data_IF_733143039336
#
_entry.id   IF_733143039336
#
_cell.length_a   1.000
_cell.length_b   1.000
_cell.length_c   1.000
_cell.angle_alpha   90.00
_cell.angle_beta   90.00
_cell.angle_gamma   90.00
#
_symmetry.space_group_name_H-M   'P 1'
#
loop_
_entity.id
_entity.type
_entity.pdbx_description
1 polymer ?
#
# COMPACT_ATOMS: atom_id res chain seq x y z
N UNK A 1 25.30 19.63 5.41
CA UNK A 1 23.51 20.22 5.04
C UNK A 1 23.19 19.09 4.44
N UNK A 2 23.49 18.01 3.99
CA UNK A 2 22.72 16.71 3.22
C UNK A 2 22.19 15.78 3.86
N UNK A 3 22.41 15.59 5.27
CA UNK A 3 21.15 14.82 6.04
C UNK A 3 19.67 14.78 5.88
N UNK A 4 19.52 16.65 6.16
CA UNK A 4 18.37 16.59 6.12
C UNK A 4 17.44 16.14 4.94
N UNK A 5 18.22 16.40 3.57
CA UNK A 5 17.04 16.17 2.92
C UNK A 5 16.78 14.72 2.42
N UNK A 6 18.06 14.01 2.52
CA UNK A 6 17.68 12.25 2.75
C UNK A 6 16.52 12.14 3.94
N UNK A 7 17.06 12.47 5.29
CA UNK A 7 15.65 12.20 6.05
C UNK A 7 14.63 12.76 6.11
N UNK A 8 13.64 13.96 5.06
CA UNK A 8 13.18 14.08 4.25
C UNK A 8 12.48 12.99 3.67
N UNK A 9 13.28 12.75 2.42
CA UNK A 9 12.99 12.04 1.34
C UNK A 9 12.25 10.63 1.95
N UNK A 10 13.26 10.23 2.99
CA UNK A 10 13.17 8.81 3.33
C UNK A 10 11.86 8.67 4.09
N UNK A 11 11.84 9.76 5.35
CA UNK A 11 9.91 9.85 5.59
C UNK A 11 8.78 9.56 4.85
N UNK A 12 8.92 11.13 3.64
CA UNK A 12 8.30 10.76 2.43
C UNK A 12 7.75 9.57 2.02
N UNK A 13 8.58 8.62 1.59
CA UNK A 13 8.67 7.36 1.09
C UNK A 13 8.01 6.39 2.21
N UNK A 14 8.30 6.19 3.18
CA UNK A 14 8.06 5.67 4.35
C UNK A 14 6.29 6.30 4.53
N UNK A 15 5.63 7.19 4.61
CA UNK A 15 4.64 7.40 4.57
C UNK A 15 3.91 6.88 3.73
N UNK A 16 4.08 7.21 2.44
CA UNK A 16 3.93 6.51 1.14
C UNK A 16 3.20 4.65 1.13
N UNK A 17 4.74 4.20 1.96
CA UNK A 17 4.13 2.75 1.87
C UNK A 17 3.40 2.59 3.10
N UNK A 18 3.50 3.38 4.54
CA UNK A 18 2.24 2.76 5.52
C UNK A 18 0.90 2.84 4.86
N UNK A 19 0.57 4.24 3.92
CA UNK A 19 -0.43 3.86 3.47
C UNK A 19 -0.85 3.14 2.06
N UNK A 20 0.09 2.52 1.56
CA UNK A 20 0.02 1.50 0.57
C UNK A 20 -0.43 -0.13 1.59
N UNK A 21 0.23 0.33 2.59
CA UNK A 21 -0.08 -1.12 3.74
C UNK A 21 -1.32 -1.62 4.22
N UNK A 22 -1.76 -0.21 4.83
CA UNK A 22 -3.03 0.16 5.34
C UNK A 22 -4.06 -0.36 4.06
N UNK A 23 -4.13 0.21 2.51
CA UNK A 23 -5.06 -0.23 1.81
C UNK A 23 -4.97 -1.55 1.36
N UNK A 24 -3.51 -2.05 1.10
CA UNK A 24 -3.44 -3.33 1.07
C UNK A 24 -4.36 -4.50 1.99
N UNK A 25 -4.07 -4.29 3.18
CA UNK A 25 -4.65 -4.74 4.10
C UNK A 25 -6.84 -4.75 4.63
N UNK A 26 -6.98 -3.32 4.14
CA UNK A 26 -8.74 -3.45 3.17
C UNK A 26 -8.48 -3.99 1.97
N UNK A 27 -7.65 -4.06 1.38
CA UNK A 27 -8.27 -4.45 0.07
C UNK A 27 -8.44 -6.36 0.24
N UNK A 28 -7.33 -6.97 1.56
CA UNK A 28 -7.63 -8.63 1.79
C UNK A 28 -8.89 -8.49 2.87
N UNK A 29 -9.05 -7.87 3.61
CA UNK A 29 -10.08 -8.05 4.93
C UNK A 29 -11.48 -7.01 4.95
N UNK A 30 -11.39 -6.47 3.35
CA UNK A 30 -12.33 -5.28 3.29
C UNK A 30 -12.55 -4.45 4.15
N UNK A 31 -12.64 -2.73 3.47
CA UNK A 31 -12.80 -1.83 4.55
C UNK A 31 -13.43 -1.64 5.49
N UNK A 32 -13.03 -1.44 6.37
CA UNK A 32 -13.55 -1.39 7.78
C UNK A 32 -14.80 -0.40 7.79
N UNK A 33 -15.64 -0.95 8.68
CA UNK A 33 -17.10 -0.22 8.59
C UNK A 33 -16.90 1.47 9.52
N UNK A 34 -17.77 2.56 9.69
CA UNK A 34 -18.24 3.45 10.54
C UNK A 34 -18.92 2.74 11.58
N UNK A 35 -18.42 3.13 12.78
CA UNK A 35 -18.82 2.73 13.77
C UNK A 35 -20.72 3.18 14.11
N UNK A 36 -20.95 3.87 13.33
CA UNK A 36 -22.35 4.83 13.73
C UNK A 36 -23.01 4.76 12.88
N UNK A 37 -22.53 4.97 10.96
CA UNK A 37 -23.63 4.75 9.67
C UNK A 37 -23.33 2.83 9.50
N UNK A 38 -22.78 2.38 9.62
CA UNK A 38 -22.27 0.94 9.22
C UNK A 38 -22.01 1.05 7.60
N UNK A 39 -21.67 1.99 7.32
CA UNK A 39 -21.21 2.41 6.02
C UNK A 39 -19.44 2.00 6.19
N UNK A 40 -19.30 1.81 5.01
CA UNK A 40 -17.80 1.63 4.67
C UNK A 40 -16.88 2.92 4.80
N UNK A 41 -16.13 2.54 5.16
CA UNK A 41 -14.88 3.83 6.03
C UNK A 41 -14.46 4.48 4.45
N UNK A 42 -14.11 5.95 4.86
CA UNK A 42 -13.60 6.76 3.94
C UNK A 42 -11.51 6.08 3.33
N UNK A 43 -11.38 5.59 2.14
CA UNK A 43 -10.40 5.32 1.22
C UNK A 43 -10.18 6.04 -0.04
N UNK A 44 -9.27 6.29 -0.44
CA UNK A 44 -9.00 7.30 -1.80
C UNK A 44 -9.30 6.25 -2.89
N UNK A 45 -9.77 7.21 -4.23
CA UNK A 45 -10.24 6.42 -4.88
C UNK A 45 -9.77 6.93 -6.34
N UNK A 46 -8.80 7.79 -6.30
CA UNK A 46 -7.82 8.31 -6.83
C UNK A 46 -6.14 8.61 -6.49
N UNK A 47 -5.28 8.86 -7.10
CA UNK A 47 -3.91 9.39 -6.50
C UNK A 47 -4.18 10.39 -5.79
N UNK A 48 -4.72 11.96 -6.46
CA UNK A 48 -5.20 12.83 -6.07
C UNK A 48 -5.43 12.57 -4.49
N UNK A 49 -6.53 11.97 -4.33
CA UNK A 49 -6.82 11.45 -3.17
C UNK A 49 -6.23 11.08 -1.76
N UNK A 50 -5.24 9.81 -2.60
CA UNK A 50 -4.28 9.01 -2.11
C UNK A 50 -3.25 10.00 -1.42
N UNK A 51 -2.96 10.92 -2.11
CA UNK A 51 -2.23 12.19 -2.15
C UNK A 51 -2.16 13.00 -0.75
N UNK A 52 -3.72 13.22 -0.71
CA UNK A 52 -4.46 14.43 0.72
C UNK A 52 -4.88 13.36 1.31
N UNK A 53 -5.02 12.14 1.67
CA UNK A 53 -5.21 11.16 2.44
C UNK A 53 -4.42 11.16 3.88
N UNK A 54 -5.17 11.84 5.19
CA UNK A 54 -4.45 11.79 6.46
C UNK A 54 -4.63 11.44 7.56
N UNK A 55 -5.96 10.50 7.25
CA UNK A 55 -7.07 9.86 7.73
C UNK A 55 -7.69 10.67 8.59
N UNK A 56 -7.94 11.96 8.45
CA UNK A 56 -8.92 13.05 8.77
C UNK A 56 -10.75 12.54 8.38
N UNK A 57 -10.57 11.94 7.36
CA UNK A 57 -11.88 11.98 6.84
C UNK A 57 -12.31 10.05 7.28
N UNK A 58 -11.51 9.88 7.99
CA UNK A 58 -12.24 8.29 8.56
C UNK A 58 -12.38 8.82 10.04
N UNK A 59 -13.05 7.60 10.94
CA UNK A 59 -13.60 7.27 11.83
C UNK A 59 -12.87 7.75 13.04
N UNK A 60 -13.05 8.48 14.39
CA UNK A 60 -11.85 8.72 15.05
C UNK A 60 -11.56 7.04 15.76
N UNK A 61 -12.03 6.27 16.24
CA UNK A 61 -11.89 4.77 16.62
C UNK A 61 -11.14 4.41 15.78
N UNK A 62 -11.37 4.66 14.23
CA UNK A 62 -10.40 4.00 12.98
C UNK A 62 -9.45 4.57 12.92
N UNK A 63 -9.12 6.00 13.26
CA UNK A 63 -7.48 6.59 13.06
C UNK A 63 -7.04 6.33 14.52
N UNK A 64 -7.45 6.23 15.20
CA UNK A 64 -6.68 5.45 16.64
C UNK A 64 -5.73 4.22 16.52
N UNK A 65 -6.25 3.29 15.64
CA UNK A 65 -6.40 2.25 15.19
C UNK A 65 -5.15 2.01 14.10
N UNK A 66 -5.08 3.25 12.69
CA UNK A 66 -4.18 3.60 11.88
C UNK A 66 -2.64 3.66 12.64
N UNK A 67 -1.89 3.51 11.31
CA UNK A 67 -0.15 4.31 11.98
C UNK A 67 -0.84 5.88 11.57
N UNK A 68 0.09 6.27 12.04
CA UNK A 68 -0.07 7.87 11.67
C UNK A 68 0.06 8.43 10.13
N UNK A 69 -0.60 8.56 9.40
CA UNK A 69 -0.31 9.40 7.80
C UNK A 69 -0.51 10.50 7.89
N UNK A 70 0.61 11.34 6.60
CA UNK A 70 0.12 12.74 6.36
C UNK A 70 0.06 12.42 5.28
N UNK A 71 -0.44 13.93 4.85
CA UNK A 71 -0.39 14.21 3.47
C UNK A 71 1.04 14.44 2.80
N UNK A 72 1.09 14.08 1.45
CA UNK A 72 2.02 14.02 0.46
C UNK A 72 1.98 15.18 -0.48
N UNK A 73 3.35 15.65 -0.60
CA UNK A 73 3.44 16.60 -1.91
C UNK A 73 3.11 16.10 -2.89
N UNK A 74 3.14 17.28 -4.17
CA UNK A 74 3.00 16.74 -5.32
C UNK A 74 4.38 15.44 -5.91
N UNK A 75 5.61 16.86 -5.45
CA UNK A 75 6.52 16.12 -6.06
C UNK A 75 6.85 14.82 -5.81
N UNK A 76 6.71 14.43 -4.84
CA UNK A 76 7.05 13.62 -3.55
C UNK A 76 6.90 11.83 -4.11
N UNK A 77 5.18 12.13 -5.05
CA UNK A 77 4.90 10.74 -5.42
C UNK A 77 5.10 10.75 -6.48
N UNK A 78 5.79 11.41 -7.86
CA UNK A 78 6.45 12.02 -8.99
C UNK A 78 7.77 11.46 -9.25
N UNK A 79 8.25 11.76 -7.70
CA UNK A 79 9.60 10.77 -7.29
C UNK A 79 9.71 9.50 -6.96
N UNK A 80 8.74 8.81 -6.56
CA UNK A 80 8.85 7.78 -5.80
C UNK A 80 7.67 6.70 -7.32
N UNK A 81 7.95 6.48 -8.66
CA UNK A 81 7.49 6.19 -9.67
C UNK A 81 6.76 4.45 -9.74
N UNK A 82 8.38 3.39 -8.54
CA UNK A 82 7.60 2.38 -8.21
C UNK A 82 6.42 2.43 -7.21
N UNK A 83 6.35 3.50 -5.92
CA UNK A 83 5.31 3.21 -5.35
C UNK A 83 3.92 3.90 -5.51
N UNK A 84 4.23 5.43 -6.83
CA UNK A 84 3.29 5.21 -7.82
C UNK A 84 2.35 4.86 -8.24
N UNK A 85 3.06 3.48 -8.85
CA UNK A 85 2.35 2.17 -9.21
C UNK A 85 1.64 1.51 -8.60
N UNK A 86 2.16 1.01 -7.56
CA UNK A 86 1.67 0.60 -6.30
C UNK A 86 0.29 1.04 -6.11
N UNK A 87 0.65 2.54 -5.56
CA UNK A 87 -0.89 3.15 -5.35
C UNK A 87 -1.77 3.13 -6.17
N UNK A 88 -1.39 3.53 -7.65
CA UNK A 88 -2.53 3.31 -8.77
C UNK A 88 -3.23 1.88 -8.54
N UNK A 89 -2.88 1.12 -8.86
CA UNK A 89 -2.99 -0.86 -8.68
C UNK A 89 -4.15 -0.70 -7.49
N UNK A 90 -3.14 -0.49 -6.27
CA UNK A 90 -4.44 -0.93 -4.98
C UNK A 90 -5.75 0.08 -5.42
N UNK A 91 -5.52 1.20 -5.48
CA UNK A 91 -6.57 2.18 -5.99
C UNK A 91 -7.40 1.69 -6.38
N UNK A 92 -7.28 1.19 -7.44
CA UNK A 92 -7.90 0.50 -8.77
C UNK A 92 -8.48 -0.79 -8.25
N UNK A 93 -8.11 -1.62 -7.49
CA UNK A 93 -8.64 -2.54 -6.71
C UNK A 93 -9.49 -2.46 -6.14
N UNK A 94 -9.29 -1.43 -4.52
CA UNK A 94 -9.88 -1.44 -3.61
C UNK A 94 -11.67 -0.78 -4.55
N UNK A 95 -11.36 0.12 -5.59
CA UNK A 95 -12.62 0.46 -6.54
C UNK A 95 -13.35 -0.59 -6.90
N UNK A 96 -12.62 -1.20 -7.61
CA UNK A 96 -13.07 -2.62 -7.93
C UNK A 96 -14.15 -3.61 -7.20
N UNK A 97 -13.08 -4.02 -6.21
CA UNK A 97 -13.97 -4.37 -4.92
C UNK A 97 -14.93 -3.59 -4.42
N UNK A 98 -15.36 -3.02 -4.05
CA UNK A 98 -16.16 -2.03 -3.55
C UNK A 98 -16.96 -1.68 -4.43
N UNK A 99 -17.24 -1.50 -5.75
CA UNK A 99 -18.11 -1.42 -6.78
C UNK A 99 -18.68 -2.89 -6.83
N UNK A 100 -18.25 -4.04 -6.82
CA UNK A 100 -18.62 -5.56 -6.71
C UNK A 100 -19.31 -5.48 -5.37
N UNK A 101 -18.62 -5.21 -4.13
CA UNK A 101 -19.57 -5.32 -2.87
C UNK A 101 -21.12 -4.74 -2.86
N UNK A 102 -21.28 -3.61 -3.92
CA UNK A 102 -22.31 -3.47 -3.86
C UNK A 102 -23.36 -3.83 -5.08
N UNK A 103 -22.58 -3.81 -6.02
CA UNK A 103 -23.53 -5.39 -7.16
C UNK A 103 -23.80 -6.58 -6.57
N UNK A 104 -23.31 -7.32 -5.80
CA UNK A 104 -23.53 -8.61 -5.03
C UNK A 104 -25.06 -8.37 -4.35
N UNK A 105 -25.34 -7.16 -3.87
CA UNK A 105 -26.29 -7.12 -3.46
C UNK A 105 -27.87 -6.99 -4.16
N UNK A 106 -27.25 -7.14 -5.33
CA UNK A 106 -28.22 -7.36 -6.90
C UNK A 106 -28.27 -8.50 -7.25
N UNK A 107 -27.02 -9.48 -7.79
CA UNK A 107 -27.34 -10.74 -8.23
C UNK A 107 -26.21 -11.76 -8.13
N UNK A 108 -26.54 -12.95 -7.63
CA UNK A 108 -26.22 -13.89 -7.66
C UNK A 108 -25.27 -14.26 -8.94
N UNK A 109 -24.43 -13.93 -9.49
CA UNK A 109 -23.64 -14.27 -10.62
C UNK A 109 -21.97 -12.79 -10.36
N UNK A 110 -20.78 -13.39 -10.21
CA UNK A 110 -20.13 -14.31 -11.57
C UNK A 110 -18.92 -14.77 -10.79
N UNK A 111 -18.55 -16.40 -10.44
CA UNK A 111 -17.29 -16.36 -9.56
C UNK A 111 -16.13 -16.32 -10.78
N UNK A 112 -16.22 -15.97 -11.89
CA UNK A 112 -15.32 -15.77 -12.80
C UNK A 112 -14.75 -14.37 -12.86
N UNK A 113 -15.53 -13.67 -12.51
CA UNK A 113 -14.90 -11.89 -12.03
C UNK A 113 -13.79 -11.90 -11.15
N UNK A 114 -14.52 -12.58 -9.53
CA UNK A 114 -13.40 -12.75 -8.52
C UNK A 114 -12.47 -13.73 -9.24
N UNK A 115 -12.12 -14.74 -9.35
CA UNK A 115 -11.27 -15.46 -10.34
C UNK A 115 -10.41 -14.53 -10.97
N UNK A 116 -10.76 -13.40 -11.91
CA UNK A 116 -9.66 -12.72 -12.51
C UNK A 116 -9.19 -11.71 -11.42
N UNK A 117 -9.87 -10.93 -10.41
CA UNK A 117 -9.28 -10.27 -9.82
C UNK A 117 -8.25 -10.63 -9.12
N UNK A 118 -8.28 -12.34 -8.60
CA UNK A 118 -7.48 -13.13 -7.62
C UNK A 118 -6.16 -13.18 -8.45
N UNK A 119 -6.38 -13.30 -9.71
CA UNK A 119 -5.48 -14.11 -10.65
C UNK A 119 -4.55 -13.23 -10.38
N UNK A 120 -5.11 -11.68 -11.03
CA UNK A 120 -4.18 -10.09 -11.08
C UNK A 120 -3.33 -10.16 -10.02
N UNK A 121 -3.85 -10.29 -8.57
CA UNK A 121 -3.49 -10.04 -7.14
C UNK A 121 -2.14 -11.24 -7.26
N UNK A 122 -2.34 -12.39 -7.88
CA UNK A 122 -1.55 -13.11 -6.99
C UNK A 122 -0.49 -13.53 -8.21
N UNK A 123 -0.19 -12.65 -9.28
CA UNK A 123 0.62 -11.78 -10.34
C UNK A 123 1.48 -10.89 -9.44
N UNK A 124 0.78 -10.07 -9.10
CA UNK A 124 1.55 -9.00 -7.93
C UNK A 124 2.20 -9.57 -7.06
N UNK A 125 1.42 -10.49 -6.74
CA UNK A 125 2.22 -11.00 -5.11
C UNK A 125 3.41 -11.68 -5.29
N UNK A 126 3.29 -12.58 -6.53
CA UNK A 126 4.51 -13.24 -7.36
C UNK A 126 5.46 -12.48 -7.38
N UNK A 127 5.85 -11.42 -7.80
CA UNK A 127 6.32 -10.50 -8.60
C UNK A 127 7.15 -10.00 -7.88
N UNK A 128 6.42 -8.95 -6.44
CA UNK A 128 6.55 -8.60 -5.26
C UNK A 128 7.47 -9.72 -4.35
N UNK A 129 7.33 -11.31 -4.47
CA UNK A 129 8.01 -11.81 -3.65
C UNK A 129 9.48 -12.41 -4.30
N UNK A 130 9.44 -12.31 -5.43
CA UNK A 130 10.70 -12.55 -6.45
C UNK A 130 11.35 -11.09 -6.21
N UNK A 131 10.71 -10.26 -6.25
CA UNK A 131 11.64 -8.58 -6.08
C UNK A 131 12.66 -8.86 -4.66
N UNK A 132 11.58 -9.42 -3.38
CA UNK A 132 11.92 -9.31 -1.93
C UNK A 132 12.98 -10.48 -1.85
N UNK A 133 13.19 -11.54 -2.92
CA UNK A 133 13.95 -12.73 -2.94
C UNK A 133 14.97 -12.16 -3.41
N UNK A 134 15.45 -11.43 -4.28
CA UNK A 134 16.71 -11.37 -5.10
C UNK A 134 17.37 -9.83 -4.41
N UNK A 135 16.76 -8.98 -3.34
CA UNK A 135 17.22 -8.44 -2.25
C UNK A 135 18.00 -9.05 -1.81
N UNK A 136 17.18 -10.06 -0.34
CA UNK A 136 18.08 -10.70 0.50
C UNK A 136 19.15 -11.46 -0.55
N UNK A 137 18.88 -12.06 -1.59
CA UNK A 137 20.34 -12.88 -1.81
C UNK A 137 21.17 -11.58 -1.93
N UNK A 138 21.04 -10.45 -2.67
CA UNK A 138 21.70 -9.39 -2.53
C UNK A 138 22.35 -9.22 -1.16
N UNK A 139 21.52 -8.84 -0.35
CA UNK A 139 22.22 -8.52 1.27
C UNK A 139 22.73 -9.44 1.76
N UNK A 140 22.72 -10.73 2.12
CA UNK A 140 23.47 -12.18 2.12
C UNK A 140 24.72 -12.12 1.59
N UNK A 141 24.78 -11.37 0.13
CA UNK A 141 26.17 -11.83 0.00
C UNK A 141 27.02 -10.66 0.58
N UNK A 142 26.67 -9.37 0.84
CA UNK A 142 27.12 -8.44 0.98
C UNK A 142 27.67 -8.58 2.94
N UNK A 143 26.64 -9.39 3.58
CA UNK A 143 26.71 -9.89 4.68
C UNK A 143 28.09 -10.69 5.27
N UNK A 144 28.34 -11.71 4.02
CA UNK A 144 29.35 -12.16 3.50
C UNK A 144 30.47 -11.73 3.52
N UNK A 145 30.29 -10.73 2.47
CA UNK A 145 31.84 -10.18 2.35
C UNK A 145 32.32 -9.36 3.30
N UNK A 146 31.29 -8.88 4.24
CA UNK A 146 31.67 -7.93 5.73
C UNK A 146 32.15 -9.03 6.63
N UNK A 147 32.00 -10.03 6.74
CA UNK A 147 32.18 -10.95 7.63
C UNK A 147 33.73 -11.63 7.29
N UNK A 148 33.50 -11.65 6.37
CA UNK A 148 35.18 -12.46 5.22
C UNK A 148 36.35 -10.99 5.54
N UNK A 149 35.76 -9.89 5.58
CA UNK A 149 36.83 -8.68 6.16
C UNK A 149 36.81 -8.27 7.06
N UNK A 150 36.31 -8.93 8.19
CA UNK A 150 36.34 -8.66 10.08
C UNK A 150 37.48 -9.84 10.04
N UNK A 151 37.00 -11.12 9.58
CA UNK A 151 37.76 -12.32 10.08
C UNK A 151 39.24 -12.27 9.46
N UNK A 152 39.34 -10.83 8.77
CA UNK A 152 40.78 -10.85 8.12
C UNK A 152 41.70 -9.76 8.93
N UNK A 153 40.92 -9.36 9.96
CA UNK A 153 41.28 -8.38 10.94
C UNK A 153 42.15 -9.36 12.20
#
# INVERSE_FOLDING_TARGET
MTHISIQRRDRARHNIQIKINILSGWIMHGVPKHPTTGLAEYFPTTLRQFKAWDGLLNSEDLRLQLPSIARIGNDTLDANQDLKASASSIIALLKARSVCASKVKQASASNKEQAQVLLKLLNIRNSELVSQQREIRRLKSQIQLLERRLEVR
#
